data_IF_928833908354
#
_entry.id   IF_928833908354
#
_cell.length_a   1.000
_cell.length_b   1.000
_cell.length_c   1.000
_cell.angle_alpha   90.00
_cell.angle_beta   90.00
_cell.angle_gamma   90.00
#
_symmetry.space_group_name_H-M   'P 1'
#
loop_
_entity.id
_entity.type
_entity.pdbx_description
1 polymer ?
#
# COMPACT_ATOMS: atom_id res chain seq x y z
N UNK A 1 -4.23 8.95 -5.36
CA UNK A 1 -4.51 7.90 -6.60
C UNK A 1 -5.09 6.34 -4.68
N UNK A 2 -4.17 5.93 -4.41
CA UNK A 2 -4.51 4.97 -3.28
C UNK A 2 -6.14 4.71 -2.75
N UNK A 3 -5.82 5.95 -2.20
CA UNK A 3 -7.35 6.21 -1.34
C UNK A 3 -8.71 5.98 -2.05
N UNK A 4 -9.03 6.55 -3.66
CA UNK A 4 -9.39 6.47 -4.79
C UNK A 4 -9.79 5.27 -5.13
N UNK A 5 -8.51 4.59 -5.43
CA UNK A 5 -8.68 2.83 -5.71
C UNK A 5 -9.69 1.96 -4.63
N UNK A 6 -8.98 1.96 -3.43
CA UNK A 6 -9.78 1.27 -2.09
C UNK A 6 -10.92 1.65 -2.11
N UNK A 7 -11.80 2.93 -2.19
CA UNK A 7 -12.86 3.47 -1.81
C UNK A 7 -13.40 2.91 -3.33
N UNK A 8 -13.19 2.60 -4.31
CA UNK A 8 -13.84 2.13 -6.04
C UNK A 8 -13.94 0.75 -5.55
N UNK A 9 -13.30 -0.20 -5.02
CA UNK A 9 -13.03 -1.82 -4.71
C UNK A 9 -14.23 -1.57 -3.29
N UNK A 10 -13.91 -1.09 -2.74
CA UNK A 10 -14.60 -1.61 -1.04
C UNK A 10 -16.44 -0.97 -1.70
N UNK A 11 -16.60 -0.23 -2.66
CA UNK A 11 -17.97 0.62 -2.83
C UNK A 11 -18.37 -0.05 -4.17
N UNK A 12 -17.74 -0.47 -4.81
CA UNK A 12 -18.47 -1.10 -6.22
C UNK A 12 -18.25 -3.11 -6.47
N UNK A 13 -17.67 -3.64 -5.96
CA UNK A 13 -17.59 -4.96 -5.70
C UNK A 13 -17.52 -5.75 -4.37
N UNK A 14 -17.34 -4.70 -3.14
CA UNK A 14 -17.65 -5.03 -2.17
C UNK A 14 -16.51 -6.02 -1.13
N UNK A 15 -15.38 -5.84 -2.05
CA UNK A 15 -14.34 -6.69 -1.75
C UNK A 15 -13.32 -5.85 -1.11
N UNK A 16 -12.68 -6.72 -0.08
CA UNK A 16 -11.34 -5.97 0.42
C UNK A 16 -9.89 -5.59 -0.45
N UNK A 17 -9.28 -4.64 0.00
CA UNK A 17 -8.30 -4.13 -0.40
C UNK A 17 -6.73 -4.35 0.11
N UNK A 18 -5.99 -4.77 -0.55
CA UNK A 18 -4.43 -4.34 0.33
C UNK A 18 -3.62 -3.33 -0.43
N UNK A 19 -3.16 -2.67 0.53
CA UNK A 19 -2.00 -1.83 -0.26
C UNK A 19 -0.60 -2.23 0.91
N UNK A 20 0.48 -1.88 0.14
CA UNK A 20 1.94 -2.22 0.56
C UNK A 20 3.06 -1.39 0.19
N UNK A 21 3.75 -1.33 0.90
CA UNK A 21 4.75 0.13 0.24
C UNK A 21 6.18 -0.59 1.44
N UNK A 22 7.25 0.27 1.42
CA UNK A 22 8.58 -0.62 2.01
C UNK A 22 8.79 0.30 2.95
N UNK A 23 9.44 0.24 4.11
CA UNK A 23 9.47 0.74 5.32
C UNK A 23 10.85 1.88 5.01
N UNK A 24 11.36 2.23 4.15
CA UNK A 24 11.97 2.92 3.57
C UNK A 24 11.45 4.55 3.17
N UNK A 25 9.64 4.00 2.65
CA UNK A 25 9.08 5.32 2.20
C UNK A 25 8.84 6.23 2.89
N UNK A 26 8.66 5.65 4.10
CA UNK A 26 8.17 6.73 5.32
C UNK A 26 9.36 7.02 6.12
N UNK A 27 10.41 7.30 5.94
CA UNK A 27 11.67 7.61 6.53
C UNK A 27 12.55 8.58 5.88
N UNK A 28 11.95 9.81 5.60
CA UNK A 28 12.93 10.89 5.41
C UNK A 28 14.06 11.03 5.42
N UNK A 29 14.72 10.36 6.82
CA UNK A 29 15.84 10.48 7.29
C UNK A 29 17.05 9.50 7.44
N UNK A 30 16.16 8.68 6.21
CA UNK A 30 17.25 7.20 6.58
C UNK A 30 18.27 7.36 5.47
N UNK A 31 19.53 6.63 6.41
CA UNK A 31 21.02 6.91 5.26
C UNK A 31 20.76 6.92 4.00
N UNK A 32 21.99 7.88 3.11
CA UNK A 32 22.02 8.22 1.88
C UNK A 32 22.96 7.57 1.01
N UNK A 33 22.80 6.48 -0.09
CA UNK A 33 23.73 5.85 -0.78
C UNK A 33 24.81 6.58 -1.32
N UNK A 34 25.74 7.34 -0.64
CA UNK A 34 26.62 7.76 -1.33
C UNK A 34 27.14 7.02 -2.90
N UNK A 35 27.27 6.37 -3.74
CA UNK A 35 28.44 5.55 -4.56
C UNK A 35 26.82 4.87 -5.51
N UNK A 36 25.76 5.06 -5.26
CA UNK A 36 24.79 4.81 -6.18
C UNK A 36 24.58 5.89 -7.62
N UNK A 37 23.87 5.07 -8.75
CA UNK A 37 24.00 5.89 -9.07
C UNK A 37 22.69 6.43 -9.54
N UNK A 38 22.65 7.37 -10.12
CA UNK A 38 21.73 8.65 -10.26
C UNK A 38 20.50 8.46 -9.98
N UNK A 39 20.10 7.39 -11.01
CA UNK A 39 18.53 7.04 -11.48
C UNK A 39 18.22 6.25 -10.09
N UNK A 40 19.08 5.51 -9.57
CA UNK A 40 18.97 4.79 -8.22
C UNK A 40 18.37 5.33 -7.47
N UNK A 41 19.05 6.95 -6.91
CA UNK A 41 18.60 7.86 -6.04
C UNK A 41 17.55 8.85 -5.96
N UNK A 42 17.01 9.09 -7.23
CA UNK A 42 16.19 9.53 -8.08
C UNK A 42 15.17 8.92 -7.63
N UNK A 43 14.57 7.26 -7.89
CA UNK A 43 13.96 6.32 -7.94
C UNK A 43 13.34 6.94 -5.57
N UNK A 44 14.86 6.27 -5.41
CA UNK A 44 14.35 5.90 -3.89
C UNK A 44 14.62 7.17 -2.95
N UNK A 45 14.69 8.55 -3.38
CA UNK A 45 14.72 9.92 -1.80
C UNK A 45 13.84 10.40 -2.42
N UNK A 46 12.93 10.68 -3.91
CA UNK A 46 12.08 11.46 -4.21
C UNK A 46 10.69 11.70 -3.40
N UNK A 47 10.25 12.31 -2.90
CA UNK A 47 9.27 13.08 -2.16
C UNK A 47 9.18 11.97 -0.96
N UNK A 48 9.94 11.64 -0.44
CA UNK A 48 9.54 10.70 1.07
C UNK A 48 8.90 11.60 1.80
N UNK A 49 9.22 12.95 2.58
CA UNK A 49 8.45 13.49 3.39
C UNK A 49 7.07 13.51 3.03
N UNK A 50 6.71 13.30 2.21
CA UNK A 50 5.20 12.77 1.81
C UNK A 50 4.43 11.59 2.35
N UNK A 51 4.90 10.49 2.42
CA UNK A 51 4.83 9.79 2.86
C UNK A 51 3.96 9.26 3.78
N UNK A 52 4.53 9.77 5.04
CA UNK A 52 4.24 9.74 6.39
C UNK A 52 2.41 10.38 6.33
N UNK A 53 2.40 11.45 5.62
CA UNK A 53 1.12 12.58 5.84
C UNK A 53 -0.28 11.35 5.17
N UNK A 54 0.15 11.00 4.29
CA UNK A 54 -0.22 9.91 2.96
C UNK A 54 -0.79 8.73 3.76
N UNK A 55 0.14 8.28 4.61
CA UNK A 55 -0.04 6.81 5.10
C UNK A 55 -0.96 7.70 6.64
N UNK A 56 -1.07 8.10 7.51
CA UNK A 56 -2.29 8.50 8.34
C UNK A 56 -3.44 8.97 8.34
N UNK A 57 -3.82 9.43 6.31
CA UNK A 57 -4.69 9.97 5.89
C UNK A 57 -5.48 8.54 5.39
N UNK A 58 -4.43 7.40 5.03
CA UNK A 58 -4.80 6.23 4.19
C UNK A 58 -5.24 4.98 5.65
N UNK A 59 -4.75 5.24 6.82
CA UNK A 59 -5.09 4.83 8.07
C UNK A 59 -5.77 5.11 8.65
N UNK A 60 -6.59 6.29 8.97
CA UNK A 60 -7.54 7.20 9.56
C UNK A 60 -9.10 6.82 8.56
N UNK A 61 -8.76 6.52 7.65
CA UNK A 61 -10.24 6.02 6.59
C UNK A 61 -10.76 5.31 6.18
N UNK A 62 -10.26 4.33 6.63
CA UNK A 62 -10.72 2.70 6.18
C UNK A 62 -11.03 1.65 7.33
N UNK A 63 -11.45 0.99 7.08
CA UNK A 63 -11.16 -0.26 8.48
C UNK A 63 -10.77 -1.52 7.83
N UNK A 64 -9.43 -1.23 9.12
CA UNK A 64 -8.40 -2.49 8.76
C UNK A 64 -8.87 -3.45 9.50
N UNK A 65 -8.41 -5.04 8.93
CA UNK A 65 -8.32 -6.20 9.59
C UNK A 65 -7.27 -6.77 9.04
N UNK A 66 -7.60 -8.12 9.97
CA UNK A 66 -6.25 -9.20 9.84
C UNK A 66 -6.22 -9.62 8.65
N UNK A 67 -5.57 -10.35 7.76
CA UNK A 67 -5.34 -10.72 6.47
C UNK A 67 -5.84 -12.35 6.48
N UNK A 68 -6.17 -12.98 7.64
CA UNK A 68 -6.60 -14.23 8.13
C UNK A 68 -8.18 -13.86 8.01
N UNK A 69 -8.36 -12.84 8.62
CA UNK A 69 -10.04 -12.82 8.56
C UNK A 69 -10.56 -12.57 7.32
N UNK A 70 -9.56 -11.86 6.49
CA UNK A 70 -9.90 -11.04 4.86
C UNK A 70 -9.70 -12.59 3.77
N UNK A 71 -8.82 -13.10 3.87
CA UNK A 71 -8.90 -14.68 3.47
C UNK A 71 -10.09 -15.62 3.65
N UNK A 72 -10.32 -15.55 4.71
CA UNK A 72 -11.13 -16.57 5.20
C UNK A 72 -12.59 -16.51 4.12
N UNK A 73 -13.05 -14.90 4.53
CA UNK A 73 -13.94 -14.36 3.67
C UNK A 73 -14.31 -14.58 2.57
N UNK A 74 -12.69 -14.06 1.74
CA UNK A 74 -12.51 -14.40 0.32
C UNK A 74 -12.40 -15.64 -0.25
N UNK A 75 -12.19 -16.87 0.44
CA UNK A 75 -12.10 -18.04 -0.11
C UNK A 75 -13.53 -18.67 -0.86
N UNK A 76 -14.56 -18.34 0.16
CA UNK A 76 -16.07 -18.12 -0.64
C UNK A 76 -16.51 -17.58 -1.38
N UNK A 77 -15.51 -17.26 -2.13
CA UNK A 77 -15.60 -16.16 -3.40
C UNK A 77 -14.55 -16.75 -3.89
N UNK A 78 -14.20 -17.62 -3.93
CA UNK A 78 -13.03 -17.92 -4.78
C UNK A 78 -13.23 -19.07 -5.98
N UNK A 79 -13.29 -18.50 -7.24
CA UNK A 79 -13.42 -19.63 -8.39
C UNK A 79 -11.99 -20.51 -8.52
N UNK A 80 -12.42 -21.44 -8.61
CA UNK A 80 -10.59 -22.52 -9.26
C UNK A 80 -9.95 -21.88 -9.78
N UNK A 81 -8.93 -21.82 -9.31
CA UNK A 81 -7.68 -21.29 -10.58
C UNK A 81 -7.79 -22.65 -11.70
N UNK A 82 -8.02 -21.76 -12.90
CA UNK A 82 -7.37 -22.59 -14.27
C UNK A 82 -6.06 -23.29 -13.91
N UNK A 83 -6.16 -24.91 -13.96
CA UNK A 83 -5.14 -25.61 -13.95
C UNK A 83 -4.87 -25.27 -15.26
#
# INVERSE_FOLDING_TARGET
FSRWAIRQVNRREGRPAVFYFHPWEIDPQQPRVANAPIKSKLRHYTNLEGMAGKLRQLIGEFQWGRMDELAVREAARAVPLAA
#
